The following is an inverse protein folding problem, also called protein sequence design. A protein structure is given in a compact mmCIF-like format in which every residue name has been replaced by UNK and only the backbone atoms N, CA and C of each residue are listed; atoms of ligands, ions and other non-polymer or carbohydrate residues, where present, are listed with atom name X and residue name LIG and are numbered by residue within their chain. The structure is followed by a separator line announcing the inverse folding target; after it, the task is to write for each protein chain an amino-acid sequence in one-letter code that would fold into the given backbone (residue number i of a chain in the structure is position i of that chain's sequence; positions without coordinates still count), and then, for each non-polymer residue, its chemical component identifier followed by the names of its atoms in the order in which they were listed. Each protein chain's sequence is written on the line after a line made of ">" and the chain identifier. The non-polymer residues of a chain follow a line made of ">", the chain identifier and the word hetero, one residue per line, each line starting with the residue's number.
data_IF_388937263494
#
_entry.id   IF_388937263494
#
_cell.length_a   1.000
_cell.length_b   1.000
_cell.length_c   1.000
_cell.angle_alpha   90.00
_cell.angle_beta   90.00
_cell.angle_gamma   90.00
#
_symmetry.space_group_name_H-M   'P 1'
#
loop_
_entity.id
_entity.type
_entity.pdbx_description
1 polymer ?
#
# COMPACT_ATOMS: atom_id res chain seq x y z
N UNK A 1 -4.04 8.66 1.83
CA UNK A 1 -4.62 7.59 0.93
C UNK A 1 -5.92 7.66 1.63
N UNK A 2 -7.53 7.36 1.43
CA UNK A 2 -7.97 6.57 1.60
C UNK A 2 -7.87 5.47 1.95
N UNK A 3 -8.91 4.26 2.89
CA UNK A 3 -8.83 3.19 2.44
C UNK A 3 -9.18 2.70 0.80
N UNK A 4 -9.98 3.11 0.07
CA UNK A 4 -10.75 2.51 -0.81
C UNK A 4 -9.32 3.39 -2.26
N UNK A 5 -8.40 4.17 -1.99
CA UNK A 5 -7.07 3.89 -2.76
C UNK A 5 -6.22 3.21 -2.60
N UNK A 6 -6.16 2.86 -1.27
CA UNK A 6 -5.01 2.05 -0.42
C UNK A 6 -5.72 0.35 -1.20
N UNK A 7 -6.80 0.07 -1.28
CA UNK A 7 -7.18 -1.19 -1.77
C UNK A 7 -6.63 -1.32 -3.27
N UNK A 8 -7.34 -0.25 -4.02
CA UNK A 8 -6.87 -0.22 -5.30
C UNK A 8 -5.38 -0.41 -5.94
N UNK A 9 -4.72 0.45 -5.03
CA UNK A 9 -3.15 0.54 -5.41
C UNK A 9 -2.90 -1.03 -4.56
N UNK A 10 -3.57 -1.54 -3.61
CA UNK A 10 -2.97 -3.14 -3.45
C UNK A 10 -3.08 -3.83 -4.62
N UNK A 11 -4.26 -4.38 -5.50
CA UNK A 11 -4.66 -4.79 -6.73
C UNK A 11 -3.70 -4.33 -7.11
N UNK A 12 -3.46 -3.04 -7.54
CA UNK A 12 -2.68 -3.12 -8.31
C UNK A 12 -1.25 -3.67 -8.62
N UNK A 13 -0.70 -3.62 -7.26
CA UNK A 13 0.65 -4.14 -7.06
C UNK A 13 0.74 -5.54 -6.93
N UNK A 14 -0.35 -6.64 -6.50
CA UNK A 14 -0.47 -7.75 -6.36
C UNK A 14 -0.25 -8.65 -7.75
N UNK A 15 -0.99 -7.85 -8.77
CA UNK A 15 -1.23 -8.19 -10.56
C UNK A 15 -0.36 -8.99 -11.04
N UNK A 16 1.47 -8.16 -10.78
CA UNK A 16 2.49 -8.94 -11.05
C UNK A 16 2.77 -10.22 -10.44
N UNK A 17 2.28 -10.90 -9.78
CA UNK A 17 2.29 -11.93 -8.85
C UNK A 17 1.17 -12.85 -8.70
N UNK A 18 1.33 -14.41 -9.34
CA UNK A 18 0.66 -15.43 -8.52
C UNK A 18 0.15 -15.05 -7.07
N UNK A 19 -1.58 -15.20 -6.90
CA UNK A 19 -2.25 -15.33 -5.98
C UNK A 19 -3.33 -15.83 -6.21
N UNK A 20 -3.78 -16.10 -4.46
CA UNK A 20 -5.22 -17.05 -4.63
C UNK A 20 -6.23 -15.67 -4.70
N UNK A 21 -7.25 -16.67 -5.50
CA UNK A 21 -8.32 -15.57 -5.86
C UNK A 21 -9.26 -15.01 -4.69
N UNK A 22 -9.38 -16.08 -3.37
CA UNK A 22 -9.76 -16.08 -2.28
C UNK A 22 -9.01 -14.89 -1.24
N UNK A 23 -8.09 -13.72 -1.49
CA UNK A 23 -7.89 -12.84 -1.12
C UNK A 23 -8.34 -12.28 -0.35
N UNK A 24 -8.35 -11.60 0.65
CA UNK A 24 -9.58 -10.24 1.37
C UNK A 24 -8.41 -9.28 1.52
N UNK A 25 -8.57 -8.19 0.74
CA UNK A 25 -7.93 -6.97 1.12
C UNK A 25 -8.15 -6.51 1.85
N UNK A 26 -9.51 -6.40 2.11
CA UNK A 26 -10.54 -5.32 2.88
C UNK A 26 -10.16 -5.86 4.02
N UNK A 27 -9.91 -6.51 4.63
CA UNK A 27 -9.48 -7.31 5.94
C UNK A 27 -8.56 -6.67 6.34
N UNK A 28 -7.25 -6.57 5.52
CA UNK A 28 -6.07 -5.98 5.50
C UNK A 28 -5.79 -4.46 5.64
N UNK A 29 -6.40 -4.15 4.85
CA UNK A 29 -6.60 -2.34 4.01
C UNK A 29 -7.43 -1.80 5.79
N UNK A 30 -8.31 -2.00 6.17
CA UNK A 30 -9.18 -1.75 7.01
C UNK A 30 -8.34 -1.85 8.54
N UNK A 31 -7.28 -2.38 8.40
CA UNK A 31 -6.55 -2.26 9.72
C UNK A 31 -4.91 -1.11 9.50
N UNK A 32 -5.18 -0.78 8.00
CA UNK A 32 -4.08 -0.24 7.52
C UNK A 32 -4.33 1.50 8.24
N UNK A 33 -3.32 2.15 9.22
CA UNK A 33 -3.26 3.21 9.77
C UNK A 33 -3.29 4.54 8.86
N UNK A 34 -3.15 5.44 9.43
CA UNK A 34 -2.99 6.67 8.63
C UNK A 34 -1.43 6.65 8.38
N UNK A 35 -1.35 7.34 7.22
CA UNK A 35 0.38 7.84 6.64
C UNK A 35 0.56 6.19 6.35
N UNK A 36 0.17 5.44 6.41
CA UNK A 36 -0.19 4.01 5.00
C UNK A 36 0.45 4.81 3.59
N UNK A 37 0.87 4.18 2.73
CA UNK A 37 1.15 5.06 1.40
C UNK A 37 1.40 3.45 0.54
N UNK A 38 1.63 3.84 -0.80
CA UNK A 38 1.65 2.71 -1.92
C UNK A 38 2.96 2.32 -1.79
N UNK A 39 4.40 3.04 -1.41
CA UNK A 39 5.29 2.44 -1.02
C UNK A 39 5.13 0.91 -0.20
N UNK A 40 4.47 1.60 1.61
CA UNK A 40 4.47 0.11 2.16
C UNK A 40 3.47 -0.75 1.46
N UNK A 41 2.52 -0.49 0.69
CA UNK A 41 2.11 -1.58 -0.09
C UNK A 41 2.51 -2.45 -0.63
N UNK A 42 3.79 -1.62 -1.57
CA UNK A 42 4.60 -2.35 -2.58
C UNK A 42 5.82 -3.62 -1.81
N UNK A 43 6.36 -3.15 -0.46
CA UNK A 43 7.17 -3.48 0.35
C UNK A 43 5.73 -4.72 1.08
N UNK A 44 5.03 -4.91 1.47
CA UNK A 44 3.96 -5.65 1.39
C UNK A 44 3.43 -6.71 0.45
N UNK A 45 3.62 -6.51 -0.53
CA UNK A 45 3.52 -7.25 -1.78
C UNK A 45 4.68 -8.22 -1.91
N UNK A 46 5.82 -7.72 -1.86
CA UNK A 46 7.09 -7.97 -2.15
C UNK A 46 7.46 -8.93 -1.12
N UNK A 47 7.47 -8.65 0.28
CA UNK A 47 7.05 -9.70 1.42
C UNK A 47 6.80 -10.94 1.19
N UNK A 48 5.08 -10.71 1.03
CA UNK A 48 4.41 -11.39 1.00
C UNK A 48 4.74 -12.99 -0.48
N UNK A 49 5.34 -12.16 -1.09
CA UNK A 49 6.28 -12.97 -2.41
C UNK A 49 7.47 -14.42 -2.01
N UNK A 50 7.93 -13.20 -0.81
CA UNK A 50 9.33 -13.80 -0.81
C UNK A 50 8.64 -15.31 0.64
N UNK A 51 7.83 -14.86 1.28
CA UNK A 51 7.11 -15.94 1.97
C UNK A 51 6.55 -16.62 1.63
N UNK A 52 5.53 -17.05 0.37
CA UNK A 52 5.63 -18.31 -0.18
C UNK A 52 6.43 -18.58 -1.08
N UNK A 53 7.39 -18.33 -1.91
CA UNK A 53 8.43 -18.55 -2.29
C UNK A 53 9.34 -19.71 -1.12
N UNK A 54 9.54 -18.97 0.05
CA UNK A 54 10.70 -19.77 1.47
C UNK A 54 9.65 -20.97 1.57
N UNK A 55 8.30 -20.92 2.23
CA UNK A 55 7.46 -21.56 2.27
C UNK A 55 7.18 -22.83 1.62
N UNK A 56 7.41 -22.53 0.23
CA UNK A 56 7.14 -23.60 -0.89
C UNK A 56 8.31 -24.99 -0.64
N UNK A 57 8.00 -26.10 -0.36
CA UNK A 57 8.53 -27.37 0.32
C UNK A 57 8.90 -27.93 -1.13
N UNK A 58 8.68 -27.57 -2.07
CA UNK A 58 8.97 -28.25 -3.57
C UNK A 58 9.57 -27.11 -4.96
N UNK A 59 10.85 -27.49 -5.28
CA UNK A 59 11.08 -26.91 -6.23
C UNK A 59 10.42 -27.31 -7.30
N UNK A 60 9.84 -25.93 -7.80
CA UNK A 60 8.41 -25.76 -8.88
C UNK A 60 7.40 -25.68 -8.83
N UNK A 61 6.86 -25.44 -7.83
CA UNK A 61 5.16 -25.48 -7.29
C UNK A 61 4.83 -24.38 -7.76
N UNK A 62 3.48 -24.52 -8.72
CA UNK A 62 3.09 -23.06 -8.78
C UNK A 62 2.62 -22.24 -7.60
N UNK A 63 3.71 -21.51 -7.18
CA UNK A 63 3.90 -20.33 -5.81
C UNK A 63 3.37 -19.36 -5.79
N UNK A 64 2.02 -19.46 -4.98
CA UNK A 64 0.65 -18.32 -4.87
C UNK A 64 1.74 -17.47 -3.54
N UNK A 65 1.12 -16.13 -4.10
CA UNK A 65 0.58 -15.58 -2.68
C UNK A 65 -0.94 -15.45 -2.39
N UNK A 66 -0.71 -15.90 -0.55
CA UNK A 66 -2.25 -16.65 -0.14
C UNK A 66 -1.96 -15.64 1.03
N UNK A 67 -3.30 -15.60 1.66
CA UNK A 67 -3.86 -14.99 2.45
C UNK A 67 -3.08 -14.48 3.58
N UNK A 68 -2.38 -15.68 4.21
CA UNK A 68 -1.79 -15.83 5.41
C UNK A 68 -0.16 -15.25 4.68
N UNK A 69 0.49 -15.42 4.02
CA UNK A 69 1.75 -14.44 3.41
C UNK A 69 1.59 -13.05 3.44
N UNK A 70 -0.08 -12.68 3.08
CA UNK A 70 -0.03 -11.46 3.18
C UNK A 70 -0.10 -10.81 4.42
N UNK A 71 -1.10 -11.51 5.18
CA UNK A 71 -1.27 -11.18 6.71
C UNK A 71 0.03 -10.90 7.42
N UNK A 72 1.24 -12.31 7.16
CA UNK A 72 2.67 -11.72 7.89
C UNK A 72 3.24 -10.76 7.23
N UNK A 73 3.08 -10.32 6.16
CA UNK A 73 3.65 -9.54 5.27
C UNK A 73 3.11 -7.92 6.22
N UNK A 74 1.87 -7.84 5.99
CA UNK A 74 1.38 -6.72 6.62
C UNK A 74 1.67 -6.50 8.11
N UNK A 75 1.86 -7.74 9.06
CA UNK A 75 1.97 -7.20 10.17
C UNK A 75 3.74 -6.98 10.52
N UNK A 76 4.28 -7.48 9.83
CA UNK A 76 5.63 -6.69 10.17
C UNK A 76 6.08 -5.08 8.94
N UNK A 77 5.12 -4.90 8.21
CA UNK A 77 4.99 -3.83 8.04
C UNK A 77 4.59 -2.56 8.84
N UNK A 78 3.59 -3.24 9.67
CA UNK A 78 2.65 -2.55 11.02
C UNK A 78 4.07 -2.41 12.01
N UNK A 79 4.43 -3.35 12.10
CA UNK A 79 5.49 -3.24 13.59
C UNK A 79 6.53 -2.16 13.36
N UNK A 80 7.07 -2.28 12.00
CA UNK A 80 8.18 -1.45 11.27
C UNK A 80 7.60 0.14 11.69
N UNK A 81 6.31 0.14 11.03
CA UNK A 81 5.49 1.81 10.86
C UNK A 81 5.61 1.97 12.46
N UNK A 82 4.91 1.78 13.14
CA UNK A 82 4.72 1.90 14.76
C UNK A 82 5.99 2.00 15.25
N UNK A 83 6.92 1.08 15.06
CA UNK A 83 8.84 1.49 15.96
C UNK A 83 8.82 2.55 15.28
N UNK A 84 8.84 2.59 13.83
CA UNK A 84 9.53 4.56 13.64
C UNK A 84 8.35 5.80 14.28
N UNK A 85 7.53 6.05 14.29
CA UNK A 85 6.73 6.71 15.02
C UNK A 85 6.81 6.70 16.27
N UNK A 86 7.64 5.57 17.63
CA UNK A 86 7.98 5.35 18.50
C UNK A 86 9.15 6.23 18.83
N UNK A 87 9.50 5.93 17.52
CA UNK A 87 10.75 6.27 17.30
C UNK A 87 11.00 7.95 17.59
N UNK A 88 10.18 8.39 16.85
CA UNK A 88 9.51 10.17 16.15
C UNK A 88 8.67 10.49 16.73
N UNK A 89 8.61 11.24 17.84
CA UNK A 89 6.99 11.84 18.51
C UNK A 89 6.81 13.11 18.36
N UNK A 90 7.65 13.71 17.34
CA UNK A 90 8.02 14.49 16.89
C UNK A 90 6.18 14.81 15.66
N UNK A 91 6.59 13.68 14.85
CA UNK A 91 5.92 13.18 13.54
C UNK A 91 4.26 12.84 13.62
N UNK A 92 3.75 14.32 13.64
CA UNK A 92 2.01 13.75 13.45
C UNK A 92 1.84 13.66 12.35
N UNK A 93 1.53 12.55 11.98
CA UNK A 93 0.47 11.84 11.02
C UNK A 93 -0.80 12.65 10.75
N UNK A 94 -0.42 13.37 9.82
CA UNK A 94 -2.03 14.29 9.45
C UNK A 94 -2.59 13.32 8.00
N UNK A 95 -4.31 13.32 7.90
CA UNK A 95 -4.71 13.42 6.77
C UNK A 95 -4.53 14.44 6.04
N UNK A 96 -3.54 14.43 5.39
CA UNK A 96 -3.01 15.46 4.54
C UNK A 96 -4.11 15.77 3.16
N UNK A 97 -4.44 16.76 2.22
CA UNK A 97 -5.15 16.92 1.23
C UNK A 97 -5.19 16.01 0.51
N UNK A 98 -6.24 14.93 -0.21
CA UNK A 98 -5.99 14.11 -1.21
C UNK A 98 -5.50 14.63 -2.43
N UNK A 99 -4.98 13.47 -2.84
CA UNK A 99 -4.19 13.47 -4.03
C UNK A 99 -4.68 14.32 -5.26
N UNK A 100 -6.51 13.69 -5.08
CA UNK A 100 -7.56 14.10 -6.01
C UNK A 100 -7.87 15.70 -5.79
N UNK A 101 -7.93 16.11 -4.50
CA UNK A 101 -8.53 17.37 -4.60
C UNK A 101 -6.77 18.37 -4.92
N UNK A 102 -5.92 18.17 -4.51
CA UNK A 102 -4.88 18.95 -5.25
C UNK A 102 -4.66 18.91 -6.91
N UNK A 103 -5.34 17.69 -7.46
CA UNK A 103 -5.10 17.80 -8.98
C UNK A 103 -6.13 18.64 -9.52
N UNK A 104 -7.41 18.53 -8.42
CA UNK A 104 -8.56 19.53 -8.72
C UNK A 104 -8.21 21.19 -8.37
N UNK A 105 -7.28 21.29 -7.49
CA UNK A 105 -7.01 22.93 -7.41
C UNK A 105 -6.16 23.31 -8.33
N UNK A 106 -5.93 22.44 -9.44
CA UNK A 106 -5.33 23.26 -10.54
C UNK A 106 -6.52 23.44 -11.38
N UNK A 107 -7.51 22.90 -11.74
CA UNK A 107 -8.18 23.08 -12.72
C UNK A 107 -9.24 24.64 -12.16
N UNK A 108 -9.16 24.87 -10.82
CA UNK A 108 -9.39 26.00 -10.58
C UNK A 108 -8.80 27.90 -10.81
N UNK A 109 -7.42 26.88 -11.27
CA UNK A 109 -6.67 28.71 -11.29
C UNK A 109 -6.29 29.02 -12.57
N UNK A 110 -6.22 28.38 -13.93
CA UNK A 110 -6.30 28.11 -15.37
C UNK A 110 -7.65 29.49 -15.59
N UNK A 111 -7.56 30.37 -15.16
CA UNK A 111 -7.96 31.65 -15.72
C UNK A 111 -6.76 32.81 -15.72
N UNK A 112 -6.08 33.65 -16.13
CA UNK A 112 -5.97 34.78 -16.77
C UNK A 112 -3.90 34.94 -16.15
N UNK A 113 -3.44 34.18 -16.79
CA UNK A 113 -2.49 34.82 -17.44
C UNK A 113 -1.66 34.34 -18.85
N UNK A 114 -1.65 34.68 -19.53
CA UNK A 114 -0.86 34.15 -20.79
C UNK A 114 0.45 35.07 -20.55
N UNK A 115 1.46 33.84 -20.41
CA UNK A 115 2.99 34.85 -20.62
C UNK A 115 3.72 33.51 -22.12
N UNK A 116 3.52 33.35 -22.95
CA UNK A 116 4.73 33.58 -23.63
C UNK A 116 5.18 34.77 -24.54
N UNK A 117 6.43 35.06 -24.22
CA UNK A 117 7.34 35.94 -25.07
C UNK A 117 8.99 35.20 -24.76
#
# INVERSE_FOLDING_TARGET
>A
PNHDVLKGIFELKLKPYPHNKEINLDKIVAKMPVGFTGSHIQDIVNQANYISINESKTPNSDIEINQRALEVAFERALYNFNKFLLERPHIKLERGTDASEVLNSDTSSRDENSFFV
#
